data_IF_599872090580
#
_entry.id   IF_599872090580
#
_cell.length_a   1.000
_cell.length_b   1.000
_cell.length_c   1.000
_cell.angle_alpha   90.00
_cell.angle_beta   90.00
_cell.angle_gamma   90.00
#
_symmetry.space_group_name_H-M   'P 1'
#
loop_
_entity.id
_entity.type
_entity.pdbx_description
1 polymer ?
#
# COMPACT_ATOMS: atom_id res chain seq x y z
N UNK A 1 2.61 13.91 -18.87
CA UNK A 1 3.28 13.53 -17.48
C UNK A 1 3.10 11.96 -17.36
N UNK A 2 4.07 11.14 -16.29
CA UNK A 2 3.75 9.49 -16.14
C UNK A 2 2.27 9.57 -14.97
N UNK A 3 1.48 8.72 -15.29
CA UNK A 3 0.33 8.69 -14.24
C UNK A 3 1.18 7.87 -13.13
N UNK A 4 0.94 8.65 -12.05
CA UNK A 4 1.07 7.58 -11.14
C UNK A 4 0.47 6.69 -10.63
N UNK A 5 1.05 5.19 -10.24
CA UNK A 5 0.28 4.46 -9.36
C UNK A 5 0.19 5.19 -7.54
N UNK A 6 -1.14 4.36 -7.48
CA UNK A 6 -1.70 4.79 -5.84
C UNK A 6 -2.49 3.83 -4.99
N UNK A 7 -2.23 3.95 -3.70
CA UNK A 7 -3.10 3.20 -2.54
C UNK A 7 -3.95 4.79 -1.70
N UNK A 8 -5.67 4.29 -2.02
CA UNK A 8 -6.70 4.84 -1.50
C UNK A 8 -6.80 4.51 -0.25
N UNK A 9 -6.92 5.26 0.89
CA UNK A 9 -6.83 4.71 2.03
C UNK A 9 -8.00 5.53 3.13
N UNK A 10 -8.83 4.66 3.98
CA UNK A 10 -9.64 5.31 4.92
C UNK A 10 -8.91 5.89 6.02
N UNK A 11 -9.30 7.58 6.46
CA UNK A 11 -8.65 8.39 7.24
C UNK A 11 -9.74 8.08 8.60
N UNK A 12 -9.79 6.83 9.64
CA UNK A 12 -10.69 7.17 10.90
C UNK A 12 -10.10 7.95 11.93
N UNK A 13 -8.62 8.01 11.80
CA UNK A 13 -7.85 9.03 13.10
C UNK A 13 -7.09 9.79 12.80
N UNK A 14 -7.11 10.59 12.98
CA UNK A 14 -6.12 12.17 12.24
C UNK A 14 -4.71 11.81 13.19
N UNK A 15 -4.64 11.43 14.04
CA UNK A 15 -3.52 11.62 15.06
C UNK A 15 -2.78 9.97 14.40
N UNK A 16 -3.44 8.85 14.10
CA UNK A 16 -2.78 7.63 13.31
C UNK A 16 -2.10 8.23 12.11
N UNK A 17 -2.70 8.98 11.10
CA UNK A 17 -2.67 9.40 9.93
C UNK A 17 -1.14 10.21 10.27
N UNK A 18 -0.98 11.45 11.05
CA UNK A 18 0.46 12.21 11.31
C UNK A 18 1.53 11.39 11.59
N UNK A 19 1.36 10.19 13.08
CA UNK A 19 2.00 9.18 13.29
C UNK A 19 2.20 8.75 11.60
N UNK A 20 1.57 7.63 10.86
CA UNK A 20 1.92 7.16 9.56
C UNK A 20 2.69 8.41 8.62
N UNK A 21 2.40 9.66 8.66
CA UNK A 21 3.32 10.57 7.76
C UNK A 21 4.60 10.61 8.29
N UNK A 22 4.92 10.58 9.50
CA UNK A 22 6.54 10.79 10.77
C UNK A 22 7.30 9.63 9.79
N UNK A 23 6.81 8.49 10.30
CA UNK A 23 7.28 7.00 9.99
C UNK A 23 7.88 6.54 8.44
N UNK A 24 6.51 7.06 7.28
CA UNK A 24 6.32 7.20 6.21
C UNK A 24 7.42 7.99 5.31
N UNK A 25 7.90 9.45 6.18
CA UNK A 25 8.43 10.33 5.57
C UNK A 25 10.38 9.34 5.84
N UNK A 26 10.68 8.94 6.75
CA UNK A 26 11.72 8.39 7.58
C UNK A 26 12.11 7.04 6.74
N UNK A 27 10.98 6.42 6.06
CA UNK A 27 11.07 4.88 5.06
C UNK A 27 11.43 5.43 4.08
N UNK A 28 10.67 6.63 3.57
CA UNK A 28 11.15 7.27 2.31
C UNK A 28 12.32 7.84 2.02
N UNK A 29 12.99 8.96 3.43
CA UNK A 29 14.53 9.30 3.16
C UNK A 29 15.60 8.11 3.08
N UNK A 30 15.12 6.97 4.33
CA UNK A 30 16.04 5.83 4.09
C UNK A 30 16.31 5.03 2.77
N UNK A 31 15.31 5.20 2.23
CA UNK A 31 14.97 4.41 0.38
C UNK A 31 15.76 5.30 -0.29
N UNK A 32 15.39 6.83 -0.23
CA UNK A 32 16.22 7.33 -0.73
C UNK A 32 17.87 7.78 -0.87
N UNK A 33 17.92 7.82 0.06
CA UNK A 33 19.60 7.72 0.49
C UNK A 33 20.17 6.81 0.40
N UNK A 34 19.50 5.12 0.48
CA UNK A 34 20.09 3.91 0.62
C UNK A 34 20.36 3.94 2.20
N UNK A 35 20.03 4.36 2.90
CA UNK A 35 20.81 4.37 4.38
C UNK A 35 19.76 3.53 4.89
N UNK A 36 20.50 2.74 5.36
CA UNK A 36 19.57 1.23 6.00
C UNK A 36 19.86 1.81 7.66
N UNK A 37 18.68 1.26 8.27
CA UNK A 37 18.86 1.84 9.75
C UNK A 37 18.64 0.76 10.64
N UNK A 38 19.15 0.45 12.15
CA UNK A 38 19.47 -0.29 12.63
C UNK A 38 17.78 -0.91 13.12
N UNK A 39 17.66 -2.08 13.84
CA UNK A 39 16.62 -3.03 14.54
C UNK A 39 15.80 -1.85 15.63
N UNK A 40 16.90 -1.57 16.40
CA UNK A 40 16.48 -0.17 17.38
C UNK A 40 16.00 0.86 16.83
N UNK A 41 16.47 1.75 15.92
CA UNK A 41 15.66 2.58 15.30
C UNK A 41 14.32 2.48 14.95
N UNK A 42 14.50 1.37 14.59
CA UNK A 42 12.74 0.88 13.64
C UNK A 42 11.84 0.96 14.38
N UNK A 43 12.42 0.27 15.60
CA UNK A 43 11.38 0.02 16.58
C UNK A 43 11.14 0.74 17.66
N UNK A 44 11.99 2.01 17.76
CA UNK A 44 11.55 3.58 18.22
C UNK A 44 10.73 4.52 17.81
N UNK A 45 10.48 3.74 16.65
CA UNK A 45 9.96 5.09 15.06
C UNK A 45 8.54 4.86 15.19
N UNK A 46 8.38 3.80 15.69
CA UNK A 46 6.95 3.18 14.97
C UNK A 46 6.40 3.16 16.01
N UNK A 47 4.90 3.26 16.08
CA UNK A 47 3.91 3.57 18.10
C UNK A 47 3.81 2.36 18.25
N UNK A 48 3.66 2.14 19.44
CA UNK A 48 2.90 0.71 19.87
C UNK A 48 1.68 0.09 19.29
N UNK A 49 1.11 1.04 19.32
CA UNK A 49 -0.38 0.36 18.29
C UNK A 49 -0.09 -0.09 17.02
N UNK A 50 0.86 0.37 16.26
CA UNK A 50 1.23 0.01 14.91
C UNK A 50 1.82 -1.16 15.05
N UNK A 51 3.32 -1.26 16.14
CA UNK A 51 3.90 -2.84 16.32
C UNK A 51 2.98 -3.52 16.94
N UNK A 52 1.75 -3.70 17.28
CA UNK A 52 0.47 -4.59 17.57
C UNK A 52 0.22 -5.60 16.58
N UNK A 53 0.38 -4.80 15.24
CA UNK A 53 0.14 -5.15 13.90
C UNK A 53 1.21 -6.58 13.24
N UNK A 54 2.21 -6.52 14.01
CA UNK A 54 3.24 -7.20 13.24
C UNK A 54 3.75 -8.55 14.37
N UNK A 55 4.06 -9.74 13.33
CA UNK A 55 4.92 -10.41 14.84
C UNK A 55 6.36 -10.17 14.60
N UNK A 56 7.42 -10.77 15.92
CA UNK A 56 8.70 -10.53 15.63
C UNK A 56 8.83 -12.25 16.13
N UNK A 57 9.96 -12.71 15.47
CA UNK A 57 10.50 -14.25 16.04
C UNK A 57 11.38 -14.02 17.36
N UNK A 58 11.69 -15.36 17.73
CA UNK A 58 12.28 -15.12 19.68
C UNK A 58 13.10 -14.57 19.37
N UNK A 59 14.27 -14.60 18.37
CA UNK A 59 15.28 -13.68 18.22
C UNK A 59 15.71 -12.12 17.92
N UNK A 60 14.40 -11.73 17.74
CA UNK A 60 14.44 -10.37 17.74
C UNK A 60 14.17 -9.55 18.78
N UNK A 61 15.10 -8.35 18.46
CA UNK A 61 14.65 -7.15 19.75
C UNK A 61 12.47 -6.95 19.39
N UNK A 62 12.53 -7.04 20.39
CA UNK A 62 11.07 -6.77 20.55
C UNK A 62 10.30 -6.03 21.34
N UNK A 63 9.13 -5.37 21.44
CA UNK A 63 8.79 -4.02 22.35
C UNK A 63 8.27 -5.32 23.43
N UNK A 64 8.62 -4.84 24.89
CA UNK A 64 7.26 -5.47 26.18
C UNK A 64 6.16 -5.63 26.45
N UNK A 65 5.45 -5.37 25.12
CA UNK A 65 3.85 -5.79 25.18
C UNK A 65 3.66 -6.57 23.97
N UNK A 66 2.59 -7.25 23.93
CA UNK A 66 1.88 -8.10 23.34
C UNK A 66 1.99 -7.46 21.69
N UNK A 67 2.50 -8.26 21.10
CA UNK A 67 2.31 -8.56 19.48
C UNK A 67 1.15 -9.56 18.83
N UNK A 68 1.46 -9.48 17.61
CA UNK A 68 0.40 -10.08 16.93
C UNK A 68 1.30 -11.91 16.57
N UNK A 69 0.60 -12.53 16.74
CA UNK A 69 1.23 -14.02 17.03
C UNK A 69 1.41 -14.36 15.63
N UNK A 70 2.24 -15.41 15.27
CA UNK A 70 1.84 -15.74 13.68
C UNK A 70 1.19 -16.56 13.15
N UNK A 71 -0.05 -16.26 12.73
CA UNK A 71 -1.15 -16.80 11.81
C UNK A 71 -1.02 -15.79 11.12
N UNK A 72 -2.09 -16.75 9.62
CA UNK A 72 -2.12 -16.11 8.70
C UNK A 72 -1.36 -15.39 7.67
N UNK A 73 -1.48 -14.24 7.44
CA UNK A 73 -1.07 -13.34 6.19
C UNK A 73 -0.21 -12.48 7.19
N UNK A 74 0.45 -12.32 8.42
CA UNK A 74 0.78 -11.43 9.36
C UNK A 74 2.27 -11.11 8.87
N UNK A 75 2.42 -9.82 9.07
CA UNK A 75 4.18 -9.94 8.27
C UNK A 75 4.73 -10.01 9.56
N UNK A 76 6.12 -9.94 9.36
CA UNK A 76 7.61 -9.88 10.21
C UNK A 76 7.45 -8.45 10.11
N UNK A 77 8.00 -7.42 11.49
CA UNK A 77 8.05 -6.43 11.66
C UNK A 77 9.49 -5.95 10.64
N UNK A 78 10.48 -6.89 11.15
CA UNK A 78 12.24 -6.36 9.94
C UNK A 78 11.87 -6.54 8.94
N UNK A 79 11.21 -7.25 8.87
CA UNK A 79 10.58 -7.89 7.22
C UNK A 79 10.55 -7.08 6.25
N UNK A 80 9.06 -6.23 6.85
CA UNK A 80 8.29 -5.18 6.54
C UNK A 80 9.14 -4.54 6.54
N UNK A 81 9.96 -3.82 7.09
CA UNK A 81 11.12 -2.39 6.84
C UNK A 81 11.96 -2.09 5.97
N UNK A 82 12.69 -3.69 5.59
CA UNK A 82 14.06 -3.78 4.96
C UNK A 82 12.47 -4.35 3.52
N UNK A 83 11.78 -5.24 3.53
CA UNK A 83 10.87 -4.89 1.91
C UNK A 83 11.07 -3.09 1.68
N UNK A 84 10.16 -2.63 2.65
CA UNK A 84 9.45 -1.04 1.81
C UNK A 84 10.81 -0.23 1.58
N UNK A 85 12.16 -0.04 2.79
CA UNK A 85 13.42 0.47 2.20
C UNK A 85 14.12 -0.23 0.82
N UNK A 86 14.73 -1.19 0.98
CA UNK A 86 15.60 -2.00 0.44
C UNK A 86 15.22 -2.67 -0.66
N UNK A 87 13.95 -3.61 -0.99
CA UNK A 87 13.38 -4.86 -1.31
C UNK A 87 12.18 -3.51 -2.09
N UNK A 88 11.80 -2.97 -1.95
CA UNK A 88 10.16 -2.61 -2.88
C UNK A 88 10.91 -1.31 -3.82
N UNK A 89 10.85 -2.22 -5.56
CA UNK A 89 11.17 -1.13 -6.32
C UNK A 89 10.22 -0.18 -6.41
N UNK A 90 9.46 0.51 -5.83
CA UNK A 90 9.04 2.03 -6.27
C UNK A 90 9.79 3.16 -5.50
N UNK A 91 9.36 4.23 -6.12
CA UNK A 91 9.59 5.63 -5.47
C UNK A 91 8.56 6.27 -5.41
N UNK A 92 8.77 6.43 -3.80
CA UNK A 92 7.20 7.06 -3.17
C UNK A 92 7.47 8.77 -3.27
N UNK A 93 6.49 9.30 -4.07
CA UNK A 93 6.03 10.38 -4.21
C UNK A 93 5.16 11.46 -3.28
N UNK A 94 4.21 11.08 -2.67
CA UNK A 94 3.60 11.82 -1.78
C UNK A 94 2.59 11.06 -1.21
N UNK A 95 2.42 11.17 0.22
CA UNK A 95 1.49 10.77 1.19
C UNK A 95 0.35 12.09 1.47
N UNK A 96 -0.66 11.86 1.04
CA UNK A 96 -1.79 13.48 1.21
C UNK A 96 -3.14 12.83 1.47
N UNK A 97 -3.69 13.84 2.60
CA UNK A 97 -5.02 13.23 3.25
C UNK A 97 -6.30 14.09 1.35
N UNK A 98 -6.75 13.40 1.03
CA UNK A 98 -7.83 13.89 -0.33
C UNK A 98 -9.05 14.94 0.52
N UNK A 99 -9.32 14.16 1.01
CA UNK A 99 -10.70 14.98 2.04
C UNK A 99 -10.52 14.13 3.41
N UNK A 100 -11.47 14.42 4.20
CA UNK A 100 -12.13 14.40 5.80
C UNK A 100 -12.30 12.73 6.41
N UNK A 101 -12.73 11.58 4.79
CA UNK A 101 -12.56 10.64 5.45
C UNK A 101 -11.50 9.76 4.43
N UNK A 102 -10.63 10.50 3.80
CA UNK A 102 -9.99 10.11 2.52
C UNK A 102 -8.56 10.17 2.36
N UNK A 103 -7.74 9.18 2.36
CA UNK A 103 -5.98 9.60 2.15
C UNK A 103 -5.37 8.94 0.90
N UNK A 104 -4.34 9.41 0.55
CA UNK A 104 -3.93 8.42 -0.94
C UNK A 104 -2.42 8.64 -0.63
N UNK A 105 -1.76 7.27 -1.04
CA UNK A 105 0.23 7.44 -1.04
C UNK A 105 0.36 7.62 -2.74
N UNK A 106 0.73 8.12 -3.12
CA UNK A 106 1.29 8.23 -4.33
C UNK A 106 2.64 7.84 -4.68
N UNK A 107 2.59 6.64 -5.64
CA UNK A 107 4.11 6.23 -6.12
C UNK A 107 4.42 6.18 -7.21
N UNK A 108 5.83 5.48 -7.93
CA UNK A 108 6.18 5.30 -9.47
C UNK A 108 6.52 3.73 -9.27
N UNK A 109 5.63 2.50 -9.83
CA UNK A 109 6.16 1.24 -9.80
C UNK A 109 7.46 1.83 -10.80
N UNK A 110 8.79 0.86 -10.20
CA UNK A 110 9.89 0.97 -11.04
C UNK A 110 10.11 -0.39 -12.10
N UNK A 111 9.53 -1.56 -11.73
CA UNK A 111 9.19 -2.93 -12.41
C UNK A 111 8.19 -3.27 -12.57
N UNK A 112 7.74 -4.20 -13.22
CA UNK A 112 6.36 -5.43 -13.09
C UNK A 112 6.70 -6.67 -13.21
N UNK A 113 6.22 -7.40 -12.17
CA UNK A 113 5.18 -7.32 -10.32
C UNK A 113 6.43 -6.90 -9.88
N UNK A 114 6.07 -5.91 -9.43
CA UNK A 114 7.18 -4.88 -8.17
C UNK A 114 6.80 -5.65 -7.04
N UNK A 115 6.14 -6.74 -6.73
CA UNK A 115 5.72 -7.75 -5.13
C UNK A 115 5.50 -6.74 -3.99
N UNK A 116 4.74 -5.43 -4.24
CA UNK A 116 4.86 -4.59 -2.91
C UNK A 116 3.73 -4.19 -2.66
N UNK A 117 2.51 -4.26 -3.08
CA UNK A 117 1.65 -3.41 -2.71
C UNK A 117 0.81 -4.30 -1.52
N UNK A 118 1.26 -5.57 -1.35
CA UNK A 118 0.90 -5.73 0.05
C UNK A 118 1.35 -5.53 0.95
N UNK A 119 3.04 -5.39 1.21
CA UNK A 119 3.73 -4.44 2.29
C UNK A 119 3.56 -3.31 2.24
N UNK A 120 2.97 -2.39 0.96
CA UNK A 120 2.62 -1.41 1.71
C UNK A 120 1.55 -1.09 2.20
N UNK A 121 0.37 -1.77 1.90
CA UNK A 121 -1.00 -2.15 2.19
C UNK A 121 -1.00 -2.40 3.71
N UNK A 122 0.07 -3.48 4.30
CA UNK A 122 -0.04 -3.78 5.71
C UNK A 122 0.36 -3.00 6.13
N UNK A 123 1.30 -1.62 5.93
CA UNK A 123 1.87 -0.68 6.19
C UNK A 123 1.06 0.24 6.89
N UNK A 124 0.64 0.53 5.59
CA UNK A 124 -0.89 1.61 6.14
C UNK A 124 -1.92 0.88 7.47
N UNK A 125 -1.89 -0.54 7.05
CA UNK A 125 -3.17 -0.79 7.92
C UNK A 125 -2.42 -0.86 9.22
N UNK A 126 -1.38 -1.20 9.62
CA UNK A 126 -0.64 -0.89 10.91
C UNK A 126 -1.04 0.33 11.43
N UNK A 127 -1.30 1.24 11.29
CA UNK A 127 -1.63 2.66 11.43
C UNK A 127 -2.69 2.84 11.74
N UNK A 128 -3.58 1.54 11.03
CA UNK A 128 -5.07 1.79 11.30
C UNK A 128 -6.00 2.64 9.89
N UNK A 129 -5.18 2.76 8.79
CA UNK A 129 -5.39 3.40 7.50
C UNK A 129 -5.79 2.19 6.41
N UNK A 130 -6.53 1.53 6.99
CA UNK A 130 -6.93 0.88 5.09
C UNK A 130 -7.15 0.89 3.77
N UNK A 131 -6.79 0.12 3.06
CA UNK A 131 -6.43 0.81 1.65
C UNK A 131 -8.51 0.42 1.31
N UNK A 132 -8.72 1.03 0.38
CA UNK A 132 -10.41 1.13 0.01
C UNK A 132 -10.05 1.06 -1.72
N UNK A 133 -8.82 1.70 -2.03
CA UNK A 133 -8.63 1.42 -3.87
C UNK A 133 -7.10 1.55 -4.21
N UNK A 134 -6.74 0.87 -4.72
CA UNK A 134 -5.33 0.55 -5.66
C UNK A 134 -5.27 0.66 -6.91
N UNK A 135 -4.61 1.37 -7.40
CA UNK A 135 -3.78 1.79 -8.92
C UNK A 135 -2.96 1.35 -8.83
N UNK A 136 -2.56 -0.04 -9.29
CA UNK A 136 -0.68 -0.62 -8.87
C UNK A 136 -0.26 -1.02 -10.96
N UNK A 137 -0.79 0.12 -11.58
CA UNK A 137 -0.03 0.52 -13.16
C UNK A 137 -0.98 -0.56 -13.90
N UNK A 138 -1.33 -1.86 -13.65
CA UNK A 138 -2.21 -2.74 -14.56
C UNK A 138 -3.62 -2.75 -14.63
N UNK A 139 -4.05 -2.10 -13.27
CA UNK A 139 -5.43 -1.96 -13.46
C UNK A 139 -5.81 -1.55 -11.81
N UNK A 140 -6.79 -1.39 -11.79
CA UNK A 140 -7.34 -0.48 -10.93
C UNK A 140 -8.78 -1.11 -10.03
N UNK A 141 -8.76 -1.32 -8.80
CA UNK A 141 -9.00 -2.46 -7.92
C UNK A 141 -10.19 -1.86 -6.95
N UNK A 142 -11.21 -2.55 -6.05
CA UNK A 142 -11.55 -2.08 -5.22
C UNK A 142 -10.81 -3.15 -4.12
N UNK A 143 -10.49 -2.78 -2.99
CA UNK A 143 -10.07 -3.68 -1.84
C UNK A 143 -11.02 -4.23 -1.10
N UNK A 144 -11.48 -5.14 -0.96
CA UNK A 144 -12.58 -5.93 -0.11
C UNK A 144 -12.17 -6.88 1.23
N UNK A 145 -11.56 -5.96 2.31
CA UNK A 145 -10.90 -6.71 3.88
C UNK A 145 -11.52 -8.01 4.12
N UNK A 146 -11.11 -9.00 4.30
CA UNK A 146 -11.88 -10.40 4.53
C UNK A 146 -11.39 -10.71 5.93
N UNK A 147 -10.21 -10.04 6.35
CA UNK A 147 -10.09 -9.80 8.12
C UNK A 147 -9.02 -8.68 8.09
N UNK A 148 -8.09 -8.75 9.47
CA UNK A 148 -7.30 -8.33 10.02
C UNK A 148 -5.93 -7.69 8.69
N UNK A 149 -5.86 -8.86 8.37
CA UNK A 149 -4.29 -10.01 7.59
C UNK A 149 -4.84 -9.83 6.56
N UNK A 150 -5.78 -10.20 5.90
CA UNK A 150 -6.03 -10.54 4.72
C UNK A 150 -6.81 -9.58 4.02
N UNK A 151 -6.55 -9.43 2.78
CA UNK A 151 -7.75 -8.55 1.75
C UNK A 151 -8.02 -9.25 -0.08
N UNK A 152 -8.90 -8.58 -0.69
CA UNK A 152 -9.37 -8.81 -2.06
C UNK A 152 -9.12 -7.65 -2.73
N UNK A 153 -8.18 -7.87 -4.18
CA UNK A 153 -8.34 -6.87 -5.01
C UNK A 153 -9.23 -7.10 -6.37
N UNK A 154 -10.76 -6.70 -6.11
CA UNK A 154 -11.69 -6.98 -7.00
C UNK A 154 -11.54 -5.84 -8.24
N UNK A 155 -10.91 -6.12 -9.46
CA UNK A 155 -10.39 -4.73 -10.62
C UNK A 155 -11.77 -4.16 -10.91
N UNK A 156 -11.75 -2.97 -11.40
CA UNK A 156 -12.77 -1.86 -11.50
C UNK A 156 -13.04 -2.36 -13.08
N UNK A 157 -14.34 -2.66 -13.65
CA UNK A 157 -14.55 -2.55 -15.15
C UNK A 157 -14.31 -1.39 -15.69
N UNK A 158 -13.18 -0.45 -16.44
CA UNK A 158 -13.48 0.46 -16.98
C UNK A 158 -14.00 0.41 -18.17
N UNK A 159 -14.92 1.37 -18.81
CA UNK A 159 -15.66 0.99 -19.84
C UNK A 159 -14.91 1.22 -21.37
N UNK A 160 -14.02 1.72 -21.13
CA UNK A 160 -13.23 1.94 -22.49
C UNK A 160 -13.26 1.11 -23.42
N UNK A 161 -12.78 -0.17 -23.60
CA UNK A 161 -12.72 -1.45 -24.10
C UNK A 161 -14.21 -1.67 -24.61
N UNK A 162 -15.28 -1.20 -24.88
CA UNK A 162 -16.48 -1.46 -25.35
C UNK A 162 -16.99 -0.53 -26.87
N UNK A 163 -16.34 0.22 -26.35
CA UNK A 163 -17.17 1.35 -27.36
C UNK A 163 -16.77 1.19 -28.87
N UNK A 164 -15.37 0.86 -29.31
CA UNK A 164 -14.75 0.60 -30.43
C UNK A 164 -15.25 -0.57 -31.24
N UNK A 165 -15.98 -1.43 -30.50
CA UNK A 165 -16.19 -2.78 -31.54
C UNK A 165 -18.04 -2.44 -31.74
N UNK A 166 -18.83 -1.43 -31.06
CA UNK A 166 -20.16 -1.32 -31.75
C UNK A 166 -20.14 -0.05 -32.43
N UNK A 167 -19.56 1.01 -32.79
CA UNK A 167 -19.59 1.66 -34.03
C UNK A 167 -18.68 1.33 -35.20
N UNK A 168 -17.92 0.60 -34.56
CA UNK A 168 -17.27 -0.12 -36.52
C UNK A 168 -18.06 -1.25 -36.87
N UNK A 169 -18.94 -1.89 -36.12
CA UNK A 169 -19.92 -2.66 -36.52
C UNK A 169 -21.41 -2.40 -36.92
N UNK A 170 -21.93 -1.34 -36.88
CA UNK A 170 -22.86 -0.36 -36.79
C UNK A 170 -22.15 -0.09 -38.23
N UNK A 171 -21.24 1.27 -38.71
CA UNK A 171 -21.02 1.06 -40.02
C UNK A 171 -20.70 0.01 -41.07
N UNK A 172 -20.34 -1.09 -40.62
CA UNK A 172 -20.36 -2.22 -41.74
C UNK A 172 -21.60 -3.02 -42.33
N UNK A 173 -22.59 -2.61 -40.88
CA UNK A 173 -23.93 -2.70 -41.49
C UNK A 173 -25.08 -1.97 -42.71
N UNK A 174 -24.24 -0.56 -42.40
CA UNK A 174 -25.08 0.25 -43.14
C UNK A 174 -24.34 0.26 -44.60
N UNK A 175 -23.53 -0.37 -44.78
CA UNK A 175 -22.60 -0.26 -46.35
C UNK A 175 -22.74 -2.01 -47.14
N UNK A 176 -23.70 -2.95 -46.33
CA UNK A 176 -23.90 -4.14 -47.18
C UNK A 176 -25.22 -4.08 -47.32
N UNK A 177 -26.05 -3.01 -48.06
CA UNK A 177 -27.13 -2.68 -48.94
C UNK A 177 -27.43 -2.30 -50.02
#
# INVERSE_FOLDING_TARGET
MRKNEYIEFELPDERKFKDFLEVFRLISESKENEDSKSEEFWLEKFPDYALENYYFAESDLKPEFKTADLDGEIWHFYTMTEHLVENLEVEFLECKRINDSLGRLDFYALSYPYGGISGMTMFLKSFGLRASKIDEGGGIYNVEWESDSEFKMNKIKTVANNGYNSLWQQIKKKFKK
#
